data_IF_592142909800
#
_entry.id   IF_592142909800
#
_cell.length_a   1.000
_cell.length_b   1.000
_cell.length_c   1.000
_cell.angle_alpha   90.00
_cell.angle_beta   90.00
_cell.angle_gamma   90.00
#
_symmetry.space_group_name_H-M   'P 1'
#
loop_
_entity.id
_entity.type
_entity.pdbx_description
1 polymer ?
#
# COMPACT_ATOMS: atom_id res chain seq x y z
N UNK A 1 0.38 -7.24 0.83
CA UNK A 1 -1.00 -6.46 0.82
C UNK A 1 -1.26 -6.24 -0.68
N UNK A 2 -0.23 -6.20 -1.33
CA UNK A 2 -0.25 -5.68 -3.15
C UNK A 2 -0.93 -7.20 -3.78
N UNK A 3 -0.30 -7.89 -3.32
CA UNK A 3 -1.01 -9.53 -3.49
C UNK A 3 -2.41 -9.93 -3.46
N UNK A 4 -2.31 -9.76 -1.60
CA UNK A 4 -4.21 -9.62 -1.31
C UNK A 4 -5.05 -8.97 -2.27
N UNK A 5 -4.62 -7.77 -2.79
CA UNK A 5 -5.94 -6.86 -2.88
C UNK A 5 -5.93 -7.43 -4.24
N UNK A 6 -4.76 -7.67 -4.89
CA UNK A 6 -5.22 -8.89 -6.83
C UNK A 6 -6.40 -9.80 -6.45
N UNK A 7 -5.56 -10.59 -5.32
CA UNK A 7 -6.76 -12.00 -5.22
C UNK A 7 -8.21 -11.60 -4.77
N UNK A 8 -8.19 -10.40 -3.78
CA UNK A 8 -9.51 -9.92 -3.58
C UNK A 8 -10.30 -10.00 -4.56
N UNK A 9 -9.65 -8.97 -5.95
CA UNK A 9 -10.07 -8.45 -7.01
C UNK A 9 -10.45 -9.62 -7.82
N UNK A 10 -9.38 -10.73 -7.54
CA UNK A 10 -9.69 -11.83 -8.86
C UNK A 10 -10.92 -12.69 -8.39
N UNK A 11 -11.14 -13.03 -6.90
CA UNK A 11 -11.90 -13.99 -6.33
C UNK A 11 -13.50 -13.14 -6.54
N UNK A 12 -13.78 -12.04 -6.41
CA UNK A 12 -15.06 -11.14 -6.07
C UNK A 12 -15.52 -10.55 -7.17
N UNK A 13 -14.70 -10.40 -7.94
CA UNK A 13 -14.98 -9.18 -9.05
C UNK A 13 -15.40 -7.78 -9.42
N UNK A 14 -14.61 -7.35 -7.97
CA UNK A 14 -14.24 -5.88 -7.51
C UNK A 14 -12.99 -5.67 -7.04
N UNK A 15 -11.85 -4.37 -7.14
CA UNK A 15 -11.26 -4.07 -6.51
C UNK A 15 -11.61 -4.03 -5.24
N UNK A 16 -10.80 -3.24 -4.29
CA UNK A 16 -11.16 -2.73 -3.08
C UNK A 16 -11.05 -1.13 -3.24
N UNK A 17 -12.51 -1.07 -2.68
CA UNK A 17 -12.76 0.35 -2.90
C UNK A 17 -11.95 1.57 -2.24
N UNK A 18 -11.39 2.76 -2.75
CA UNK A 18 -11.39 3.74 -2.18
C UNK A 18 -12.38 4.32 -1.30
N UNK A 19 -11.60 4.09 0.39
CA UNK A 19 -12.37 4.97 1.50
C UNK A 19 -12.93 6.13 1.61
N UNK A 20 -14.25 6.49 2.08
CA UNK A 20 -15.28 7.57 1.40
C UNK A 20 -14.71 8.94 1.90
N UNK A 21 -13.26 8.69 2.98
CA UNK A 21 -12.91 10.05 3.93
C UNK A 21 -11.39 10.82 3.00
N UNK A 22 -11.52 9.35 1.81
CA UNK A 22 -10.25 10.62 1.22
C UNK A 22 -10.90 10.82 0.08
N UNK A 23 -10.27 11.74 -1.32
CA UNK A 23 -10.42 11.99 -2.51
C UNK A 23 -10.83 10.60 -3.46
N UNK A 24 -11.67 9.95 -4.31
CA UNK A 24 -11.46 9.02 -5.16
C UNK A 24 -10.57 8.63 -5.91
N UNK A 25 -9.71 9.67 -6.58
CA UNK A 25 -8.55 10.11 -7.26
C UNK A 25 -7.63 9.68 -6.73
N UNK A 26 -7.44 9.76 -5.05
CA UNK A 26 -6.52 9.93 -4.96
C UNK A 26 -6.65 9.30 -2.63
N UNK A 27 -6.58 8.06 -2.45
CA UNK A 27 -7.03 7.55 -1.35
C UNK A 27 -6.25 5.97 -0.93
N UNK A 28 -6.40 5.79 0.05
CA UNK A 28 -6.35 4.89 1.08
C UNK A 28 -7.42 3.79 0.22
N UNK A 29 -6.90 2.17 0.00
CA UNK A 29 -7.95 1.02 -0.09
C UNK A 29 -8.79 0.89 1.32
N UNK A 30 -9.60 0.37 0.71
CA UNK A 30 -10.54 -0.11 2.02
C UNK A 30 -10.04 -1.68 2.30
N UNK A 31 -8.87 -1.65 3.20
CA UNK A 31 -7.82 -3.04 3.12
C UNK A 31 -8.67 -3.48 4.36
N UNK A 32 -10.03 -3.14 5.31
CA UNK A 32 -10.34 -3.98 6.25
C UNK A 32 -11.21 -5.46 5.21
N UNK A 33 -11.67 -4.57 3.95
CA UNK A 33 -11.96 -6.11 3.17
C UNK A 33 -11.23 -7.27 3.33
N UNK A 34 -9.85 -7.01 2.82
CA UNK A 34 -8.82 -8.22 3.15
C UNK A 34 -8.83 -9.02 4.40
N UNK A 35 -9.79 -8.32 5.32
CA UNK A 35 -9.38 -9.21 6.70
C UNK A 35 -10.73 -9.46 7.49
N UNK A 36 -11.86 -9.17 6.74
CA UNK A 36 -13.45 -9.41 7.03
C UNK A 36 -13.99 -8.99 5.98
N UNK A 37 -14.98 -9.71 6.20
CA UNK A 37 -16.19 -10.57 4.89
C UNK A 37 -16.89 -9.53 4.61
N UNK A 38 -16.59 -8.54 3.67
CA UNK A 38 -17.84 -6.83 3.49
C UNK A 38 -19.25 -7.63 3.45
N UNK A 39 -19.57 -9.02 3.39
CA UNK A 39 -20.74 -9.35 3.06
C UNK A 39 -21.07 -9.47 1.62
N UNK A 40 -19.78 -10.18 0.68
CA UNK A 40 -19.91 -10.87 -0.37
C UNK A 40 -20.63 -12.48 -0.19
N UNK A 41 -21.16 -13.04 -1.11
CA UNK A 41 -20.74 -14.17 -0.77
C UNK A 41 -19.74 -15.39 -1.65
N UNK A 42 -19.28 -14.36 -2.82
CA UNK A 42 -17.87 -14.74 -3.30
C UNK A 42 -16.49 -14.36 -2.39
N UNK A 43 -16.78 -14.10 -1.39
CA UNK A 43 -15.70 -13.56 -0.34
C UNK A 43 -14.90 -15.18 0.41
N UNK A 44 -13.51 -15.55 -0.21
CA UNK A 44 -12.55 -16.22 0.04
C UNK A 44 -11.51 -15.75 1.48
N UNK A 45 -11.82 -14.97 1.75
CA UNK A 45 -10.69 -14.46 2.93
C UNK A 45 -10.47 -15.41 3.84
N UNK A 46 -9.72 -14.37 5.07
CA UNK A 46 -8.52 -13.36 4.95
C UNK A 46 -7.95 -13.67 4.08
N UNK A 47 -7.53 -12.87 3.34
CA UNK A 47 -6.84 -12.80 2.18
C UNK A 47 -5.00 -12.06 3.18
N UNK A 48 -5.22 -11.61 4.57
CA UNK A 48 -3.78 -10.85 4.86
C UNK A 48 -3.97 -11.33 5.97
N UNK A 49 -2.97 -11.53 6.75
CA UNK A 49 -2.60 -12.06 8.04
C UNK A 49 -2.87 -10.68 8.95
N UNK A 50 -3.75 -10.26 10.27
CA UNK A 50 -4.06 -9.16 10.88
C UNK A 50 -3.83 -9.61 12.56
N UNK A 51 -3.55 -8.77 13.32
CA UNK A 51 -3.69 -8.38 14.66
C UNK A 51 -4.94 -7.13 14.89
N UNK A 52 -5.71 -7.55 15.48
CA UNK A 52 -6.77 -6.61 16.43
C UNK A 52 -6.58 -5.64 17.46
N UNK A 53 -5.47 -5.67 17.68
CA UNK A 53 -4.55 -4.29 18.91
C UNK A 53 -4.52 -3.22 17.57
N UNK A 54 -5.03 -3.35 17.00
CA UNK A 54 -4.66 -1.74 15.77
C UNK A 54 -5.86 -1.13 16.01
N UNK A 55 -5.64 0.34 16.52
CA UNK A 55 -6.74 1.39 16.40
C UNK A 55 -7.13 2.55 15.26
N UNK A 56 -6.41 2.04 14.12
CA UNK A 56 -6.51 3.15 12.93
C UNK A 56 -8.00 3.22 12.04
N UNK A 57 -8.51 2.70 12.10
CA UNK A 57 -9.72 2.35 11.57
C UNK A 57 -9.65 1.72 9.95
N UNK A 58 -10.36 2.06 8.98
CA UNK A 58 -10.29 1.12 7.66
C UNK A 58 -9.25 1.61 6.51
N UNK A 59 -8.39 2.44 7.47
CA UNK A 59 -7.07 2.95 6.68
C UNK A 59 -5.76 2.12 6.58
N UNK A 60 -5.95 1.47 7.92
CA UNK A 60 -4.38 0.74 8.54
C UNK A 60 -5.01 -0.40 9.32
N UNK A 61 -4.33 -1.35 9.15
CA UNK A 61 -3.98 -3.01 9.65
C UNK A 61 -2.49 -2.93 9.95
N UNK A 62 -3.07 -3.29 11.37
CA UNK A 62 -2.29 -4.08 12.27
C UNK A 62 -1.64 -5.19 11.53
N UNK A 63 -0.65 -5.79 11.53
CA UNK A 63 0.09 -7.06 11.43
C UNK A 63 0.68 -7.61 12.06
N UNK A 64 0.87 -9.23 12.91
CA UNK A 64 1.47 -9.74 13.44
C UNK A 64 3.24 -9.17 13.61
N UNK A 65 3.42 -8.68 12.91
CA UNK A 65 5.10 -8.25 12.16
C UNK A 65 5.35 -6.97 12.13
N UNK A 66 4.50 -5.94 11.99
CA UNK A 66 4.34 -4.50 12.16
C UNK A 66 3.25 -4.00 11.73
N UNK A 67 3.46 -2.66 12.60
CA UNK A 67 2.29 -1.89 13.61
C UNK A 67 1.43 -1.47 13.04
N UNK A 68 1.94 -0.61 11.55
CA UNK A 68 0.64 0.12 10.93
C UNK A 68 0.77 -0.04 9.53
N UNK A 69 -0.11 -0.96 8.69
CA UNK A 69 0.08 -1.44 7.27
C UNK A 69 -1.08 -0.20 6.45
N UNK A 70 -1.18 -0.29 5.42
CA UNK A 70 -1.93 0.88 4.38
C UNK A 70 -1.16 0.71 2.56
N UNK A 71 -2.89 0.48 2.24
CA UNK A 71 -2.96 0.10 0.88
C UNK A 71 -2.84 1.61 0.00
N UNK A 72 -2.51 2.78 -0.64
CA UNK A 72 -2.62 3.46 -1.17
C UNK A 72 -3.09 3.73 -2.54
N UNK A 73 -4.07 3.70 -3.15
CA UNK A 73 -4.17 4.18 -4.45
C UNK A 73 -4.31 5.69 -5.07
N UNK A 74 -3.95 5.71 -6.54
CA UNK A 74 -4.08 7.03 -7.49
C UNK A 74 -4.51 6.58 -8.77
N UNK A 75 -4.89 7.69 -9.32
CA UNK A 75 -5.05 7.62 -10.89
C UNK A 75 -3.98 7.72 -11.30
N UNK A 76 -3.24 7.12 -12.32
CA UNK A 76 -2.29 7.67 -13.43
C UNK A 76 -2.09 9.06 -13.81
N UNK A 77 -0.94 9.43 -13.67
CA UNK A 77 -0.41 10.59 -14.46
C UNK A 77 -0.94 12.07 -13.23
N UNK A 78 -1.61 11.36 -11.97
CA UNK A 78 -2.12 12.43 -11.13
C UNK A 78 -0.76 12.45 -9.99
N UNK A 79 -1.37 13.66 -8.98
CA UNK A 79 0.20 13.79 -8.08
C UNK A 79 -0.41 13.33 -6.96
N UNK A 80 0.28 12.70 -5.94
CA UNK A 80 -0.14 12.37 -4.54
C UNK A 80 -0.45 13.73 -3.83
N UNK A 81 -1.88 13.71 -3.08
CA UNK A 81 -2.11 14.63 -2.53
C UNK A 81 -1.35 14.53 -0.77
N UNK A 82 -0.94 15.68 -0.42
CA UNK A 82 0.01 15.60 0.65
C UNK A 82 -0.59 15.25 1.94
N UNK A 83 -0.43 13.88 2.78
CA UNK A 83 -0.67 13.13 4.00
C UNK A 83 -1.34 11.92 3.11
N UNK A 84 -1.60 12.09 1.88
CA UNK A 84 -2.02 10.65 1.06
C UNK A 84 -0.97 9.84 0.46
N UNK A 85 0.77 10.88 0.36
CA UNK A 85 1.98 10.39 -0.52
C UNK A 85 2.48 8.97 0.63
N UNK A 86 2.55 8.22 -0.26
CA UNK A 86 4.26 7.72 -0.37
C UNK A 86 4.79 8.55 -0.20
N UNK A 87 5.50 9.30 1.05
CA UNK A 87 6.70 10.45 0.92
C UNK A 87 8.05 9.70 -0.28
N UNK A 88 8.20 9.80 -1.05
CA UNK A 88 9.01 8.75 -2.12
C UNK A 88 8.28 8.66 -3.43
N UNK A 89 6.87 9.24 -3.61
CA UNK A 89 6.48 8.87 -5.32
C UNK A 89 6.63 10.10 -6.51
N UNK A 90 7.24 10.60 -6.86
CA UNK A 90 7.54 11.46 -7.94
C UNK A 90 6.21 11.27 -8.84
N UNK A 91 5.62 11.85 -9.64
CA UNK A 91 4.80 12.22 -10.51
C UNK A 91 5.00 11.77 -11.73
N UNK A 92 6.47 11.52 -11.97
CA UNK A 92 7.16 10.91 -13.14
C UNK A 92 7.42 9.55 -13.14
N UNK A 93 6.76 8.95 -11.82
CA UNK A 93 7.44 7.37 -11.86
C UNK A 93 5.76 6.57 -12.73
N UNK A 94 6.73 5.79 -13.69
CA UNK A 94 5.71 5.23 -14.25
C UNK A 94 5.13 4.23 -13.35
N UNK A 95 5.28 3.52 -12.62
CA UNK A 95 4.76 2.68 -11.58
C UNK A 95 4.49 2.90 -9.73
N UNK A 96 3.83 4.30 -9.63
CA UNK A 96 3.02 4.40 -8.50
C UNK A 96 1.49 5.03 -8.51
N UNK A 97 0.92 4.26 -9.00
CA UNK A 97 -0.55 4.21 -9.01
C UNK A 97 -1.36 3.10 -8.19
N UNK A 98 -0.47 2.40 -7.16
CA UNK A 98 -0.74 1.43 -6.04
C UNK A 98 0.44 1.35 -5.36
N UNK A 99 0.30 1.24 -4.12
CA UNK A 99 1.77 1.25 -3.05
C UNK A 99 1.23 0.59 -1.54
N UNK A 100 2.01 -0.44 -1.37
CA UNK A 100 1.57 -0.66 0.02
C UNK A 100 2.65 -0.14 1.01
N UNK A 101 2.29 0.33 2.12
CA UNK A 101 3.25 0.82 2.87
C UNK A 101 3.22 0.38 4.61
N UNK A 102 4.53 0.48 4.98
CA UNK A 102 4.55 0.30 6.72
C UNK A 102 4.87 1.22 7.63
N UNK A 103 4.44 1.50 8.68
CA UNK A 103 4.87 3.08 9.48
C UNK A 103 5.42 2.31 10.16
N UNK A 104 6.26 3.66 11.01
CA UNK A 104 6.90 3.40 12.35
C UNK A 104 8.17 2.07 12.10
N UNK A 105 8.84 2.42 10.96
CA UNK A 105 9.62 1.62 10.43
C UNK A 105 10.95 2.21 10.82
N UNK A 106 11.79 1.52 11.51
CA UNK A 106 13.28 1.97 11.77
C UNK A 106 14.52 2.47 10.78
N UNK A 107 14.95 3.77 10.84
CA UNK A 107 15.78 3.57 8.98
C UNK A 107 16.78 2.92 8.57
N UNK A 108 17.25 2.19 9.31
CA UNK A 108 18.20 1.30 9.31
C UNK A 108 17.49 -0.43 8.14
N UNK A 109 16.47 -0.46 8.77
CA UNK A 109 15.51 -1.70 8.50
C UNK A 109 15.36 -1.08 6.74
N UNK A 110 14.55 0.42 6.90
CA UNK A 110 13.75 0.97 5.78
C UNK A 110 15.51 0.88 4.72
N UNK A 111 16.22 0.95 4.87
CA UNK A 111 17.77 1.12 3.69
C UNK A 111 17.81 -0.43 3.47
N UNK A 112 17.99 -1.84 4.38
CA UNK A 112 18.31 -3.16 4.32
C UNK A 112 17.46 -3.32 3.44
N UNK A 113 16.16 -3.04 3.63
CA UNK A 113 14.82 -3.43 2.77
C UNK A 113 14.77 -3.08 1.06
N UNK A 114 15.69 -1.76 1.12
CA UNK A 114 15.72 -1.02 -0.06
C UNK A 114 17.14 -1.67 -0.72
N UNK A 115 17.93 -2.15 -0.03
CA UNK A 115 19.05 -2.98 -0.15
C UNK A 115 18.98 -3.90 -1.02
N UNK A 116 17.41 -5.18 -0.19
CA UNK A 116 17.37 -6.10 -0.77
C UNK A 116 16.35 -6.36 -1.70
N UNK A 117 15.84 -5.41 -1.96
CA UNK A 117 14.46 -5.34 -2.85
C UNK A 117 14.97 -4.57 -4.32
N UNK A 118 15.80 -3.72 -4.18
CA UNK A 118 16.43 -2.81 -4.93
C UNK A 118 17.82 -3.08 -5.62
N UNK A 119 18.62 -3.63 -4.84
CA UNK A 119 20.01 -3.71 -5.09
C UNK A 119 21.07 -2.15 -4.52
N UNK A 120 19.96 -1.13 -4.15
CA UNK A 120 20.83 0.01 -3.97
C UNK A 120 21.24 0.49 -2.40
N UNK A 121 22.51 0.10 -1.77
CA UNK A 121 22.72 0.42 -0.67
C UNK A 121 23.09 2.11 -0.62
N UNK A 122 22.00 2.70 -0.22
CA UNK A 122 22.00 3.84 0.16
C UNK A 122 21.94 4.32 1.91
N UNK A 123 22.28 5.16 2.18
CA UNK A 123 22.50 5.65 3.59
C UNK A 123 21.94 6.91 3.47
N UNK A 124 21.53 7.77 2.67
CA UNK A 124 20.35 8.70 2.89
C UNK A 124 19.08 8.71 3.72
N UNK A 125 18.54 9.57 4.37
CA UNK A 125 17.68 9.56 4.94
C UNK A 125 16.18 9.22 4.01
N UNK A 126 16.31 9.18 3.17
CA UNK A 126 15.07 8.81 2.02
C UNK A 126 15.67 8.22 0.85
N UNK A 127 14.94 7.74 0.09
CA UNK A 127 14.28 7.82 -1.72
C UNK A 127 13.37 7.16 -2.42
N UNK A 128 13.74 8.23 -3.30
CA UNK A 128 12.35 8.70 -4.33
C UNK A 128 12.48 7.58 -5.64
N UNK A 129 13.50 6.46 -5.73
CA UNK A 129 13.79 5.72 -7.02
C UNK A 129 13.21 4.44 -6.43
N UNK A 130 13.24 3.75 -7.30
CA UNK A 130 13.32 2.35 -7.24
C UNK A 130 11.74 1.37 -6.82
N UNK A 131 11.71 0.03 -6.70
CA UNK A 131 10.54 -0.35 -6.04
C UNK A 131 10.36 0.08 -4.49
N UNK A 132 11.28 0.39 -3.56
CA UNK A 132 11.15 0.78 -2.53
C UNK A 132 11.47 2.38 -2.12
N UNK A 133 10.43 2.74 -1.74
CA UNK A 133 10.40 3.99 -1.20
C UNK A 133 10.24 4.41 0.00
N UNK A 134 11.19 5.45 0.83
CA UNK A 134 11.32 5.55 2.15
C UNK A 134 11.41 7.06 2.67
N UNK A 135 11.07 7.03 3.56
CA UNK A 135 11.61 8.69 4.13
C UNK A 135 11.63 8.41 5.96
N UNK A 136 12.89 9.24 6.46
CA UNK A 136 12.78 8.93 8.04
C UNK A 136 11.90 10.45 8.55
N UNK A 137 10.91 9.89 9.45
CA UNK A 137 9.59 10.54 10.55
C UNK A 137 10.50 10.44 11.55
N UNK A 138 9.93 11.22 13.00
CA UNK A 138 9.83 11.34 14.01
C UNK A 138 10.34 10.04 15.02
N UNK A 139 9.34 9.24 14.53
CA UNK A 139 8.79 7.94 15.28
C UNK A 139 9.30 6.92 14.44
N UNK A 140 10.14 7.02 13.44
CA UNK A 140 10.41 5.67 12.49
C UNK A 140 9.75 6.35 11.42
N UNK A 141 10.23 5.79 10.20
CA UNK A 141 10.00 6.45 8.91
C UNK A 141 8.62 5.47 8.15
N UNK A 142 8.08 5.86 7.00
CA UNK A 142 7.40 5.38 6.12
C UNK A 142 8.40 4.48 5.02
N UNK A 143 7.99 3.06 4.95
CA UNK A 143 8.56 2.55 4.33
C UNK A 143 7.57 2.11 3.08
N UNK A 144 7.60 2.15 1.78
CA UNK A 144 6.27 1.74 0.57
C UNK A 144 7.12 1.22 -0.48
N UNK A 145 6.44 -0.26 -0.56
CA UNK A 145 6.66 -1.03 -1.83
C UNK A 145 5.73 -0.68 -2.49
N UNK A 146 5.83 0.11 -4.17
CA UNK A 146 5.27 0.57 -5.09
C UNK A 146 4.86 -0.75 -5.88
N UNK A 147 3.62 -0.85 -6.46
CA UNK A 147 3.04 -1.51 -6.92
C UNK A 147 3.01 -1.30 -8.38
N UNK A 148 2.04 -1.93 -9.62
CA UNK A 148 1.98 -1.42 -10.95
C UNK A 148 0.90 -0.61 -11.05
N UNK A 149 -0.32 -0.59 -11.89
CA UNK A 149 -1.48 0.45 -12.10
C UNK A 149 -2.64 -0.10 -11.38
N UNK A 150 -3.10 1.04 -10.47
CA UNK A 150 -4.30 0.44 -9.82
C UNK A 150 -5.52 0.12 -10.80
N UNK A 151 -5.88 -0.86 -11.04
CA UNK A 151 -7.09 -1.19 -12.11
C UNK A 151 -8.19 -0.48 -11.26
N UNK A 152 -8.66 0.64 -12.18
CA UNK A 152 -10.04 1.51 -12.37
C UNK A 152 -11.07 0.47 -12.85
N UNK A 153 -10.58 -0.83 -13.86
CA UNK A 153 -11.26 -1.81 -14.26
C UNK A 153 -10.56 -3.14 -13.83
N UNK A 154 -12.17 -4.21 -13.52
CA UNK A 154 -10.90 -5.57 -13.24
C UNK A 154 -10.02 -6.18 -14.04
N UNK A 155 -9.00 -6.58 -13.41
CA UNK A 155 -7.73 -7.64 -13.66
C UNK A 155 -8.46 -8.77 -15.36
N UNK A 156 -8.15 -8.19 -16.48
CA UNK A 156 -8.62 -9.46 -17.46
C UNK A 156 -7.88 -10.47 -17.41
N UNK A 157 -8.45 -11.37 -17.43
CA UNK A 157 -8.01 -12.87 -16.87
C UNK A 157 -7.09 -13.56 -17.84
N UNK A 158 -6.24 -12.71 -18.63
CA UNK A 158 -5.73 -12.98 -19.75
C UNK A 158 -4.08 -12.62 -20.05
N UNK A 159 -3.03 -12.84 -18.67
CA UNK A 159 -1.62 -12.46 -19.37
C UNK A 159 -1.27 -13.67 -18.15
#
# INVERSE_FOLDING_TARGET
MLDAANQYAIDNGEVLPITSDTDPAFGYLDIDRLIKNPGLDTWQGPYLSYSDTWLGGEQYIGHPDYLATQLLAKEKGSEWVRGSTPEGCSSTSEACSIAACIWIVPLAVAQEINTMIDGVNSQESSDATGMIRYDKALYGGIVCKVGGEYPVSLPNHDD
#
